data_IF_561234470221
#
_entry.id   IF_561234470221
#
_cell.length_a   1.000
_cell.length_b   1.000
_cell.length_c   1.000
_cell.angle_alpha   90.00
_cell.angle_beta   90.00
_cell.angle_gamma   90.00
#
_symmetry.space_group_name_H-M   'P 1'
#
loop_
_entity.id
_entity.type
_entity.pdbx_description
1 polymer ?
#
# COMPACT_ATOMS: atom_id res chain seq x y z
N UNK A 1 -25.80 3.82 5.41
CA UNK A 1 -24.65 3.21 6.09
C UNK A 1 -23.38 2.96 5.94
N UNK A 2 -22.17 3.54 6.63
CA UNK A 2 -20.73 3.38 6.19
C UNK A 2 -20.42 2.42 7.35
N UNK A 3 -19.29 1.72 6.45
CA UNK A 3 -18.61 0.46 7.00
C UNK A 3 -17.51 0.25 6.29
N UNK A 4 -16.99 -1.10 6.59
CA UNK A 4 -15.57 -1.17 6.46
C UNK A 4 -15.35 -2.83 6.45
N UNK A 5 -15.04 -3.53 5.33
CA UNK A 5 -14.61 -5.13 5.60
C UNK A 5 -13.39 -4.85 6.19
N UNK A 6 -12.67 -5.59 7.51
CA UNK A 6 -11.72 -6.33 7.58
C UNK A 6 -11.58 -7.63 7.45
N UNK A 7 -11.04 -8.10 6.53
CA UNK A 7 -10.41 -9.63 5.89
C UNK A 7 -11.74 -9.98 5.62
N UNK A 8 -11.95 -10.95 5.60
CA UNK A 8 -13.48 -11.60 4.84
C UNK A 8 -14.67 -11.00 5.91
N UNK A 9 -14.81 -10.18 6.68
CA UNK A 9 -15.87 -9.97 7.55
C UNK A 9 -16.21 -8.71 7.05
N UNK A 10 -17.00 -8.22 6.97
CA UNK A 10 -17.59 -6.19 7.19
C UNK A 10 -18.38 -6.25 8.62
N UNK A 11 -17.71 -4.62 8.88
CA UNK A 11 -17.96 -4.31 10.45
C UNK A 11 -19.76 -4.39 10.54
N UNK A 12 -20.46 -3.67 9.79
CA UNK A 12 -21.56 -4.28 9.87
C UNK A 12 -22.48 -5.53 9.93
N UNK A 13 -22.55 -5.68 8.63
CA UNK A 13 -22.73 -7.18 7.98
C UNK A 13 -22.75 -8.36 9.13
N UNK A 14 -21.67 -8.31 9.77
CA UNK A 14 -20.86 -9.73 10.46
C UNK A 14 -20.72 -9.38 11.50
N UNK A 15 -20.71 -8.12 12.56
CA UNK A 15 -20.45 -7.90 13.46
C UNK A 15 -21.66 -6.92 14.01
N UNK A 16 -22.37 -5.94 12.98
CA UNK A 16 -23.77 -5.38 13.66
C UNK A 16 -23.03 -4.05 13.93
N UNK A 17 -21.34 -3.95 13.67
CA UNK A 17 -20.99 -2.35 14.18
C UNK A 17 -21.39 -1.72 13.47
N UNK A 18 -21.83 0.03 13.85
CA UNK A 18 -21.71 0.88 13.10
C UNK A 18 -21.03 1.86 13.20
N UNK A 19 -20.46 2.39 12.05
CA UNK A 19 -19.23 3.51 13.09
C UNK A 19 -19.63 5.07 13.46
N UNK A 20 -19.59 5.38 14.77
CA UNK A 20 -19.85 6.55 15.33
C UNK A 20 -19.42 7.69 14.36
N UNK A 21 -18.82 7.68 13.40
CA UNK A 21 -18.27 9.20 12.54
C UNK A 21 -18.02 7.88 11.07
N UNK A 22 -17.98 9.13 10.29
CA UNK A 22 -17.44 8.23 8.77
C UNK A 22 -16.02 7.67 9.14
N UNK A 23 -15.91 6.79 8.68
CA UNK A 23 -14.57 5.97 8.63
C UNK A 23 -13.46 7.06 8.07
N UNK A 24 -12.40 6.83 8.44
CA UNK A 24 -11.31 7.86 7.91
C UNK A 24 -10.07 7.01 8.44
N UNK A 25 -9.34 6.66 7.37
CA UNK A 25 -8.03 6.35 8.18
C UNK A 25 -6.58 7.72 8.14
N UNK A 26 -6.23 7.73 8.79
CA UNK A 26 -5.06 8.85 9.38
C UNK A 26 -3.84 8.35 8.29
N UNK A 27 -3.38 9.67 7.81
CA UNK A 27 -2.22 10.03 6.81
C UNK A 27 -1.05 9.07 7.81
N UNK A 28 0.01 8.61 6.92
CA UNK A 28 1.09 8.26 7.26
C UNK A 28 2.08 9.47 7.84
N UNK A 29 2.76 9.43 9.09
CA UNK A 29 3.56 10.15 9.68
C UNK A 29 4.99 10.64 8.54
N UNK A 30 5.61 11.49 7.98
CA UNK A 30 6.48 11.29 7.53
C UNK A 30 7.45 10.76 8.31
N UNK A 31 8.55 9.83 7.97
CA UNK A 31 10.36 9.97 9.27
C UNK A 31 11.08 10.91 8.27
N UNK A 32 11.02 12.03 9.25
CA UNK A 32 11.83 13.31 9.36
C UNK A 32 13.23 13.30 10.71
N UNK A 33 13.87 13.07 9.72
CA UNK A 33 15.69 13.29 10.38
C UNK A 33 16.10 15.05 10.34
N UNK A 34 16.88 15.59 11.73
CA UNK A 34 17.09 16.50 11.16
C UNK A 34 18.41 16.06 11.85
N UNK A 35 19.65 16.71 11.63
CA UNK A 35 21.07 16.91 12.64
C UNK A 35 21.08 18.35 13.30
N UNK A 36 21.12 18.68 14.41
CA UNK A 36 21.47 19.53 15.34
C UNK A 36 22.62 19.75 15.47
N UNK A 37 23.11 21.05 14.93
CA UNK A 37 24.92 21.18 15.31
C UNK A 37 25.27 22.62 16.21
N UNK A 38 25.58 22.19 17.34
CA UNK A 38 26.28 23.06 17.92
C UNK A 38 26.81 24.78 17.50
N UNK A 39 26.29 25.31 17.48
CA UNK A 39 26.95 26.83 17.22
C UNK A 39 26.40 27.53 16.01
N UNK A 40 25.36 26.25 15.18
CA UNK A 40 24.33 26.62 14.04
C UNK A 40 23.11 27.35 14.36
N UNK A 41 22.71 28.18 13.55
CA UNK A 41 21.27 28.73 13.47
C UNK A 41 20.55 27.52 13.03
N UNK A 42 19.67 26.96 13.90
CA UNK A 42 18.59 25.62 13.03
C UNK A 42 18.95 24.93 12.77
N UNK A 43 18.21 23.72 12.52
CA UNK A 43 19.11 22.28 12.17
C UNK A 43 19.26 21.99 10.72
N UNK A 44 19.95 20.97 10.52
CA UNK A 44 20.32 20.41 9.56
C UNK A 44 18.90 19.37 8.64
N UNK A 45 18.09 19.53 7.87
CA UNK A 45 17.62 18.67 7.14
C UNK A 45 18.27 17.67 6.30
N UNK A 46 18.21 15.96 6.92
CA UNK A 46 19.08 14.88 6.34
C UNK A 46 17.81 14.03 6.08
N UNK A 47 16.13 14.07 6.22
CA UNK A 47 15.31 12.99 5.67
C UNK A 47 15.42 12.30 4.66
N UNK A 48 15.91 12.91 3.99
CA UNK A 48 16.05 12.33 2.12
C UNK A 48 17.17 11.74 2.12
N UNK A 49 18.51 11.94 3.02
CA UNK A 49 19.72 11.95 2.73
C UNK A 49 20.36 10.56 1.95
N UNK A 50 19.62 9.67 2.75
CA UNK A 50 19.71 7.64 2.74
C UNK A 50 18.85 7.28 1.24
N UNK A 51 17.53 7.79 1.55
CA UNK A 51 16.58 7.16 0.15
C UNK A 51 16.52 7.59 -0.84
N UNK A 52 17.00 8.79 -0.77
CA UNK A 52 16.54 9.96 -2.16
C UNK A 52 14.93 10.62 -1.82
N UNK A 53 14.17 10.42 -1.13
CA UNK A 53 13.31 10.72 -1.30
C UNK A 53 12.49 10.48 0.24
N UNK A 54 11.11 11.24 0.81
CA UNK A 54 10.62 11.23 2.09
C UNK A 54 10.00 9.83 2.28
N UNK A 55 10.22 9.35 3.46
CA UNK A 55 9.55 7.73 4.10
C UNK A 55 8.96 7.72 4.81
N UNK A 56 8.11 6.97 4.87
CA UNK A 56 6.66 7.26 5.85
C UNK A 56 6.39 6.56 6.90
N UNK A 57 6.18 6.59 8.31
CA UNK A 57 5.42 5.47 9.29
C UNK A 57 4.50 4.84 8.55
N UNK A 58 3.94 3.97 10.08
CA UNK A 58 2.94 3.04 9.66
C UNK A 58 2.06 4.39 9.94
N UNK A 59 0.42 3.91 9.37
CA UNK A 59 -0.72 4.51 9.62
C UNK A 59 -1.54 4.15 11.24
N UNK A 60 -1.51 4.96 12.34
CA UNK A 60 -2.19 4.17 13.15
C UNK A 60 -3.13 5.16 13.35
N UNK A 61 -4.26 4.91 14.27
CA UNK A 61 -5.71 5.37 14.44
C UNK A 61 -6.65 4.17 14.85
N UNK A 62 -7.84 5.25 15.48
CA UNK A 62 -9.04 4.09 15.53
C UNK A 62 -10.05 4.28 14.95
N UNK A 63 -11.02 3.64 15.50
CA UNK A 63 -12.20 3.68 14.93
C UNK A 63 -13.08 3.04 15.76
N UNK A 64 -14.33 4.04 16.08
CA UNK A 64 -15.06 3.76 17.15
C UNK A 64 -16.15 3.54 16.83
N UNK A 65 -16.88 2.11 17.36
CA UNK A 65 -18.43 1.61 16.82
C UNK A 65 -19.46 1.66 17.96
N UNK A 66 -20.84 2.14 17.67
CA UNK A 66 -21.95 1.39 18.55
C UNK A 66 -22.37 -0.33 18.00
N UNK A 67 -22.15 -0.57 18.83
CA UNK A 67 -22.89 -2.13 18.44
C UNK A 67 -24.60 -1.76 18.35
N UNK A 68 -25.27 -2.31 17.12
CA UNK A 68 -26.23 -2.31 16.69
C UNK A 68 -27.30 -2.63 17.63
N UNK A 69 -27.21 -4.12 18.07
CA UNK A 69 -28.24 -4.74 19.03
C UNK A 69 -26.85 -4.77 20.15
N UNK A 70 -27.35 -3.99 21.45
CA UNK A 70 -27.33 -4.14 23.01
C UNK A 70 -27.06 -5.09 23.20
N UNK A 71 -28.28 -6.30 22.98
CA UNK A 71 -28.06 -7.48 23.97
C UNK A 71 -27.06 -8.21 23.13
N UNK A 72 -26.30 -8.46 22.07
CA UNK A 72 -25.35 -9.85 21.52
C UNK A 72 -24.07 -8.80 21.49
N UNK A 73 -23.95 -7.63 22.44
CA UNK A 73 -22.62 -6.74 22.72
C UNK A 73 -21.48 -8.28 22.95
N UNK A 74 -21.55 -8.99 23.58
CA UNK A 74 -20.58 -9.74 24.41
C UNK A 74 -20.06 -11.05 23.38
N UNK A 75 -20.67 -11.63 22.06
CA UNK A 75 -20.92 -12.71 21.40
C UNK A 75 -20.29 -11.63 20.08
N UNK A 76 -20.67 -10.42 19.92
CA UNK A 76 -19.67 -9.35 18.81
C UNK A 76 -18.28 -9.55 19.73
N UNK A 77 -18.41 -9.14 20.51
CA UNK A 77 -17.00 -8.42 21.08
C UNK A 77 -15.77 -9.96 21.11
N UNK A 78 -16.18 -11.30 21.51
CA UNK A 78 -16.13 -12.54 21.47
C UNK A 78 -15.21 -12.58 19.91
N UNK A 79 -16.74 -12.50 18.98
CA UNK A 79 -16.25 -12.90 17.53
C UNK A 79 -15.08 -12.22 17.03
N UNK A 80 -15.19 -10.42 17.19
CA UNK A 80 -14.38 -9.74 17.60
C UNK A 80 -12.57 -9.91 17.61
N UNK A 81 -12.57 -10.75 18.99
CA UNK A 81 -11.07 -11.02 19.47
C UNK A 81 -10.82 -12.19 18.97
N UNK A 82 -11.69 -13.17 18.16
CA UNK A 82 -11.37 -14.58 17.81
C UNK A 82 -10.51 -13.99 16.31
N UNK A 83 -11.50 -13.32 15.79
CA UNK A 83 -11.81 -12.88 13.87
C UNK A 83 -10.84 -11.69 13.81
N UNK A 84 -10.39 -10.44 14.54
CA UNK A 84 -10.36 -9.35 14.46
C UNK A 84 -8.63 -8.86 15.32
N UNK A 85 -8.90 -9.24 16.61
CA UNK A 85 -7.93 -9.14 17.12
C UNK A 85 -6.23 -9.72 17.14
N UNK A 86 -5.40 -8.59 17.00
CA UNK A 86 -3.87 -8.52 16.61
C UNK A 86 -3.87 -9.40 15.80
N UNK A 87 -5.02 -9.83 14.76
CA UNK A 87 -4.15 -10.35 13.59
C UNK A 87 -3.85 -9.09 12.08
N UNK A 88 -2.98 -9.85 11.35
CA UNK A 88 -2.48 -9.17 10.13
C UNK A 88 -3.78 -9.42 8.92
N UNK A 89 -4.21 -8.29 8.50
CA UNK A 89 -5.64 -8.49 7.58
C UNK A 89 -5.79 -6.93 6.84
N UNK A 90 -6.55 -7.56 5.83
CA UNK A 90 -7.16 -6.73 4.79
C UNK A 90 -7.55 -5.39 5.36
N UNK A 91 -8.35 -4.34 5.09
CA UNK A 91 -9.09 -3.50 5.39
C UNK A 91 -9.66 -2.34 4.26
N UNK A 92 -10.54 -2.62 4.10
CA UNK A 92 -11.48 -1.84 2.59
C UNK A 92 -12.82 -0.82 3.30
N UNK A 93 -12.29 0.20 3.17
CA UNK A 93 -13.75 0.77 3.99
C UNK A 93 -14.59 1.59 2.68
N UNK A 94 -15.73 1.26 2.94
CA UNK A 94 -17.20 1.23 1.64
C UNK A 94 -16.96 3.05 1.34
N UNK A 95 -16.32 4.09 2.03
CA UNK A 95 -15.67 5.01 1.14
C UNK A 95 -15.32 5.15 0.18
N UNK A 96 -13.95 4.15 0.32
CA UNK A 96 -12.88 3.90 -0.78
C UNK A 96 -12.53 2.53 -1.14
N UNK A 97 -13.98 1.99 -2.02
CA UNK A 97 -13.59 0.43 -1.86
C UNK A 97 -12.58 -0.15 -2.84
N UNK A 98 -12.12 0.45 -3.94
CA UNK A 98 -11.13 0.44 -5.17
C UNK A 98 -9.71 0.40 -4.27
N UNK A 99 -9.21 0.82 -2.77
CA UNK A 99 -8.42 0.66 -2.48
C UNK A 99 -8.30 -0.32 -1.10
N UNK A 100 -7.21 -0.72 -0.69
CA UNK A 100 -7.18 -1.62 0.23
C UNK A 100 -5.42 -1.13 0.74
N UNK A 101 -6.08 -1.60 2.31
CA UNK A 101 -5.09 -1.29 3.15
C UNK A 101 -4.63 -2.22 3.98
N UNK A 102 -3.49 -2.79 4.43
CA UNK A 102 -2.76 -3.72 4.60
C UNK A 102 -2.21 -3.36 6.63
N UNK A 103 -2.52 -4.46 7.42
CA UNK A 103 -1.89 -4.23 8.54
C UNK A 103 -2.65 -5.18 9.71
N UNK A 104 -2.28 -4.27 11.01
CA UNK A 104 -3.22 -5.27 12.31
C UNK A 104 -4.15 -4.24 12.50
N UNK A 105 -5.22 -4.68 13.22
CA UNK A 105 -6.06 -4.17 13.92
C UNK A 105 -6.52 -4.97 15.23
N UNK A 106 -6.75 -4.20 16.28
CA UNK A 106 -7.03 -4.93 17.37
C UNK A 106 -8.34 -4.32 18.32
N UNK A 107 -8.80 -4.75 18.82
CA UNK A 107 -9.97 -4.29 19.79
C UNK A 107 -8.75 -3.33 21.55
N UNK A 108 -8.81 -2.60 21.40
CA UNK A 108 -8.59 -1.65 22.04
C UNK A 108 -8.90 -0.88 23.34
N UNK A 109 -10.72 -0.75 23.14
CA UNK A 109 -11.14 -0.52 24.47
C UNK A 109 -12.94 -1.24 24.05
N UNK A 110 -13.28 -0.88 25.07
CA UNK A 110 -14.79 -1.92 25.28
C UNK A 110 -15.49 -0.95 26.07
N UNK A 111 -16.35 -0.21 26.47
CA UNK A 111 -17.29 0.43 26.74
C UNK A 111 -18.72 0.09 26.96
N UNK A 112 -19.20 -0.36 27.91
CA UNK A 112 -20.53 -0.58 28.06
C UNK A 112 -21.53 -0.21 28.86
N UNK A 113 -22.64 0.91 28.43
CA UNK A 113 -24.00 1.89 29.30
C UNK A 113 -25.42 1.17 29.31
N UNK A 114 -25.85 1.61 29.97
CA UNK A 114 -26.95 0.85 30.21
C UNK A 114 -28.09 1.06 28.54
N UNK A 115 -28.29 2.40 27.57
CA UNK A 115 -28.28 2.23 26.30
C UNK A 115 -27.52 2.20 25.18
N UNK A 116 -26.43 2.19 25.40
CA UNK A 116 -25.18 1.49 23.98
C UNK A 116 -24.24 1.11 24.67
N UNK A 117 -23.23 0.23 23.73
CA UNK A 117 -21.98 -0.22 23.88
C UNK A 117 -21.17 -0.02 22.64
N UNK A 118 -19.98 0.58 23.45
CA UNK A 118 -19.16 1.13 22.41
C UNK A 118 -17.53 0.40 22.41
N UNK A 119 -17.22 -0.26 21.16
CA UNK A 119 -15.90 -0.50 20.57
C UNK A 119 -15.17 0.35 19.94
N UNK A 120 -13.87 0.14 20.33
CA UNK A 120 -12.90 0.78 19.84
C UNK A 120 -12.25 -0.38 19.29
N UNK A 121 -11.72 0.10 17.91
CA UNK A 121 -10.68 -0.84 17.28
C UNK A 121 -9.56 0.33 16.58
N UNK A 122 -8.33 -0.07 17.47
CA UNK A 122 -6.94 0.39 16.87
C UNK A 122 -6.54 -0.34 15.63
N UNK A 123 -5.87 0.44 14.84
CA UNK A 123 -4.93 -0.17 13.96
C UNK A 123 -3.85 0.46 13.84
N UNK A 124 -3.08 -0.63 12.76
CA UNK A 124 -1.59 -0.02 12.51
C UNK A 124 -1.42 -0.76 11.52
N UNK A 125 -1.57 0.15 10.16
CA UNK A 125 -1.79 -0.30 8.66
C UNK A 125 -0.34 0.40 8.18
N UNK A 126 0.08 -0.40 7.25
CA UNK A 126 1.02 -0.10 6.15
C UNK A 126 0.88 1.22 5.53
N UNK A 127 2.23 2.10 5.54
CA UNK A 127 1.85 3.85 5.09
C UNK A 127 1.61 3.61 3.20
N UNK A 128 1.50 2.44 2.59
CA UNK A 128 0.17 3.10 1.41
C UNK A 128 -0.56 1.88 1.26
N UNK A 129 -2.06 2.75 0.84
CA UNK A 129 -2.62 1.74 0.47
C UNK A 129 -2.63 1.35 -1.03
N UNK A 130 -3.58 0.54 -1.52
CA UNK A 130 -3.00 -0.24 -2.85
C UNK A 130 -4.36 -0.51 -3.20
N UNK A 131 -4.44 -0.60 -4.97
CA UNK A 131 -5.78 -0.99 -5.67
C UNK A 131 -5.55 -2.25 -5.85
N UNK A 132 -7.28 -2.65 -5.34
CA UNK A 132 -7.49 -3.88 -5.81
C UNK A 132 -7.31 -4.02 -7.04
N UNK A 133 -7.48 -4.12 -7.79
CA UNK A 133 -7.09 -4.53 -9.63
C UNK A 133 -5.89 -5.06 -9.30
N UNK A 134 -4.68 -4.14 -8.84
CA UNK A 134 -3.45 -4.51 -8.47
C UNK A 134 -3.18 -5.98 -7.96
N UNK A 135 -4.08 -6.49 -7.04
CA UNK A 135 -3.95 -8.06 -6.04
C UNK A 135 -4.00 -9.17 -6.62
N UNK A 136 -3.24 -9.76 -6.85
CA UNK A 136 -2.95 -11.02 -7.50
C UNK A 136 -2.02 -11.79 -6.91
N UNK A 137 -2.32 -12.93 -6.63
CA UNK A 137 -1.67 -14.22 -6.17
C UNK A 137 -1.39 -13.72 -4.28
N UNK A 138 -2.37 -12.78 -3.63
CA UNK A 138 -1.89 -12.19 -2.69
C UNK A 138 -0.66 -10.85 -2.69
N UNK A 139 -0.06 -10.72 -3.58
CA UNK A 139 0.40 -9.28 -3.76
C UNK A 139 -0.12 -8.20 -4.68
N UNK A 140 0.38 -6.84 -4.14
CA UNK A 140 -0.30 -6.26 -5.35
C UNK A 140 1.07 -5.70 -6.12
N UNK A 141 0.87 -6.12 -7.75
CA UNK A 141 1.71 -5.84 -8.87
C UNK A 141 0.73 -5.46 -9.98
N UNK A 142 1.07 -4.26 -10.54
CA UNK A 142 0.76 -3.61 -11.67
C UNK A 142 1.46 -4.47 -12.67
N UNK A 143 0.70 -5.19 -13.90
CA UNK A 143 1.58 -5.67 -14.95
C UNK A 143 1.13 -4.88 -16.42
N UNK A 144 2.20 -5.04 -17.08
CA UNK A 144 2.54 -4.41 -18.54
C UNK A 144 2.48 -6.05 -19.04
N UNK A 145 1.72 -6.62 -19.59
CA UNK A 145 2.19 -7.36 -20.43
C UNK A 145 2.20 -7.50 -21.82
N UNK A 146 3.20 -8.88 -22.88
CA UNK A 146 3.23 -8.78 -23.97
C UNK A 146 3.35 -7.64 -24.59
N UNK A 147 4.56 -6.82 -24.23
CA UNK A 147 5.36 -5.87 -25.25
C UNK A 147 6.26 -6.55 -26.31
N UNK A 148 5.89 -6.64 -27.02
CA UNK A 148 6.36 -6.63 -28.43
C UNK A 148 7.30 -5.86 -28.76
N UNK A 149 8.49 -5.82 -29.20
CA UNK A 149 10.25 -5.16 -29.28
C UNK A 149 10.51 -6.00 -30.46
N UNK A 150 10.94 -5.58 -31.89
CA UNK A 150 11.49 -6.27 -32.76
C UNK A 150 12.84 -5.17 -33.27
N UNK A 151 13.02 -4.24 -32.90
CA UNK A 151 14.31 -3.56 -33.41
C UNK A 151 14.64 -2.69 -31.80
N UNK A 152 13.85 -1.88 -32.21
CA UNK A 152 13.47 -0.62 -30.63
C UNK A 152 12.18 0.02 -30.28
N UNK A 153 11.97 -0.23 -28.83
CA UNK A 153 11.01 0.42 -28.59
C UNK A 153 11.10 1.01 -27.25
N UNK A 154 10.46 2.67 -26.83
CA UNK A 154 10.06 3.27 -25.74
C UNK A 154 8.99 3.24 -25.28
N UNK A 155 9.04 2.77 -24.07
CA UNK A 155 7.64 2.66 -22.79
C UNK A 155 8.14 3.40 -21.77
N UNK A 156 6.48 4.33 -21.74
CA UNK A 156 7.03 5.05 -21.06
C UNK A 156 5.96 4.76 -19.33
N UNK A 157 6.45 4.40 -18.61
CA UNK A 157 5.63 3.80 -17.17
C UNK A 157 5.25 5.07 -16.48
N UNK A 158 3.65 5.58 -15.94
CA UNK A 158 3.55 6.89 -15.81
C UNK A 158 3.40 6.71 -14.18
N UNK A 159 3.50 8.33 -13.74
CA UNK A 159 3.70 7.94 -12.21
C UNK A 159 2.26 8.89 -12.00
N UNK A 160 1.54 7.62 -11.90
CA UNK A 160 0.13 7.62 -11.08
C UNK A 160 -0.01 7.15 -10.43
N UNK A 161 1.35 7.21 -9.09
CA UNK A 161 1.01 6.92 -7.66
C UNK A 161 1.70 8.06 -6.86
N UNK A 162 1.73 7.43 -5.73
CA UNK A 162 2.92 8.32 -4.74
C UNK A 162 3.77 7.55 -4.66
N UNK A 163 3.92 6.00 -4.96
CA UNK A 163 4.91 5.19 -4.39
C UNK A 163 6.06 5.15 -6.13
N UNK A 164 7.38 4.88 -5.44
CA UNK A 164 8.49 5.11 -6.20
C UNK A 164 8.34 3.65 -6.77
N UNK A 165 8.66 4.23 -8.63
CA UNK A 165 8.51 3.63 -9.44
C UNK A 165 9.65 2.59 -9.40
N UNK A 166 9.29 1.57 -9.20
CA UNK A 166 10.83 0.54 -9.70
C UNK A 166 10.34 -0.90 -10.40
N UNK A 167 10.79 -1.32 -11.22
CA UNK A 167 10.08 -2.23 -12.64
C UNK A 167 11.13 -3.58 -12.31
N UNK A 168 9.92 -4.69 -12.70
CA UNK A 168 10.93 -5.63 -12.20
C UNK A 168 10.46 -6.04 -14.38
N UNK A 169 11.35 -6.92 -14.95
CA UNK A 169 11.33 -7.27 -15.99
C UNK A 169 11.57 -9.02 -16.15
N UNK A 170 10.67 -9.35 -17.34
CA UNK A 170 10.18 -10.63 -17.48
C UNK A 170 10.55 -10.74 -18.81
N UNK A 171 11.51 -11.35 -18.85
CA UNK A 171 11.83 -11.44 -20.90
C UNK A 171 11.63 -12.78 -21.52
N UNK A 172 10.48 -13.12 -22.07
CA UNK A 172 9.76 -14.12 -22.26
C UNK A 172 10.64 -14.96 -23.29
N UNK A 173 11.62 -14.50 -24.15
CA UNK A 173 12.49 -15.01 -25.36
C UNK A 173 13.67 -15.57 -24.95
N UNK A 174 14.20 -16.01 -25.51
CA UNK A 174 15.63 -16.81 -25.42
C UNK A 174 16.58 -15.29 -25.76
N UNK A 175 16.22 -14.32 -26.63
CA UNK A 175 16.86 -13.11 -26.94
C UNK A 175 17.27 -12.16 -26.07
N UNK A 176 18.41 -11.92 -26.12
CA UNK A 176 18.65 -11.17 -24.83
C UNK A 176 18.37 -9.82 -24.90
N UNK A 177 17.72 -8.61 -24.54
CA UNK A 177 16.86 -7.15 -24.60
C UNK A 177 18.31 -6.32 -23.84
N UNK A 178 18.03 -5.29 -24.31
CA UNK A 178 19.49 -4.01 -24.34
C UNK A 178 17.92 -2.98 -23.61
N UNK A 179 17.86 -2.54 -21.92
CA UNK A 179 17.53 -1.60 -21.70
C UNK A 179 18.59 -0.68 -21.50
N UNK A 180 18.06 0.50 -22.23
CA UNK A 180 18.66 1.71 -21.76
C UNK A 180 17.65 3.09 -20.97
N UNK A 181 18.80 3.05 -19.74
CA UNK A 181 18.08 4.48 -18.62
C UNK A 181 18.52 5.07 -18.26
N UNK A 182 18.35 6.50 -18.63
CA UNK A 182 19.19 7.84 -18.82
C UNK A 182 20.75 7.53 -19.22
N UNK A 183 20.99 6.87 -20.42
CA UNK A 183 22.06 6.82 -20.67
C UNK A 183 22.87 5.67 -20.01
N UNK A 184 22.97 5.02 -18.91
CA UNK A 184 23.02 3.53 -18.46
C UNK A 184 22.48 2.54 -19.44
N UNK A 185 23.17 1.31 -19.39
CA UNK A 185 22.76 0.20 -20.88
C UNK A 185 22.75 -0.85 -19.26
N UNK A 186 21.30 -1.78 -19.42
CA UNK A 186 21.22 -2.63 -18.81
C UNK A 186 20.98 -4.16 -19.45
N UNK A 187 21.30 -5.17 -19.09
CA UNK A 187 21.27 -5.99 -20.10
C UNK A 187 20.18 -7.39 -19.31
N UNK A 188 19.04 -7.48 -20.08
CA UNK A 188 17.80 -8.40 -20.01
C UNK A 188 17.89 -9.69 -20.63
N UNK A 189 18.55 -10.73 -19.96
CA UNK A 189 18.54 -12.28 -20.38
C UNK A 189 16.90 -12.46 -20.12
N UNK A 190 16.45 -13.76 -21.00
CA UNK A 190 15.36 -14.40 -20.68
C UNK A 190 15.34 -14.98 -19.32
N UNK A 191 13.98 -14.47 -18.78
CA UNK A 191 13.47 -14.54 -17.45
C UNK A 191 13.64 -13.19 -16.80
N UNK A 192 13.78 -13.50 -15.25
CA UNK A 192 13.21 -12.22 -14.61
C UNK A 192 14.66 -11.33 -14.10
N UNK A 193 14.37 -10.12 -14.63
CA UNK A 193 15.65 -8.87 -14.65
C UNK A 193 15.23 -7.55 -13.69
N UNK A 194 15.76 -7.30 -12.65
CA UNK A 194 15.23 -6.39 -11.75
C UNK A 194 16.84 -5.30 -11.22
N UNK A 195 16.63 -4.05 -11.35
CA UNK A 195 17.93 -3.20 -11.42
C UNK A 195 17.23 -1.91 -10.33
N UNK A 196 17.47 -2.11 -9.23
CA UNK A 196 17.38 -0.86 -7.99
C UNK A 196 17.20 0.36 -8.79
N UNK A 197 18.45 0.09 -9.61
CA UNK A 197 19.05 1.78 -9.87
C UNK A 197 17.51 2.45 -11.41
N UNK A 198 17.16 1.10 -11.89
CA UNK A 198 15.90 1.94 -12.89
C UNK A 198 14.77 2.26 -11.88
N UNK A 199 14.88 3.44 -11.12
CA UNK A 199 13.54 3.99 -10.31
C UNK A 199 13.20 5.04 -10.88
N UNK A 200 12.09 6.06 -10.29
CA UNK A 200 11.89 7.55 -10.11
C UNK A 200 10.48 7.61 -9.45
N UNK A 201 10.35 8.73 -9.10
CA UNK A 201 9.06 9.38 -8.76
C UNK A 201 8.18 10.36 -10.19
N UNK A 202 8.81 10.16 -11.18
CA UNK A 202 8.06 10.52 -12.36
C UNK A 202 7.89 9.71 -13.39
N UNK A 203 7.57 9.85 -14.63
CA UNK A 203 7.25 9.27 -15.30
C UNK A 203 8.44 8.46 -16.21
N UNK A 204 8.16 7.33 -16.08
CA UNK A 204 9.41 6.57 -16.22
C UNK A 204 9.97 5.92 -17.93
N UNK A 205 10.84 6.70 -18.53
CA UNK A 205 11.22 6.30 -19.59
C UNK A 205 12.39 5.52 -19.60
N UNK A 206 11.72 4.29 -20.76
CA UNK A 206 12.53 3.06 -20.54
C UNK A 206 12.61 2.69 -21.90
N UNK A 207 13.81 2.88 -23.09
CA UNK A 207 14.25 2.68 -23.75
C UNK A 207 14.41 1.10 -24.28
N UNK A 208 14.08 0.10 -25.14
CA UNK A 208 14.59 -1.13 -25.17
C UNK A 208 14.71 -1.36 -26.67
N UNK A 209 15.89 -1.88 -26.80
CA UNK A 209 16.78 -2.48 -27.90
C UNK A 209 17.09 -3.82 -28.54
N UNK A 210 16.45 -4.60 -29.20
CA UNK A 210 16.82 -6.26 -29.71
C UNK A 210 15.30 -6.47 -30.60
N UNK A 211 14.99 -7.66 -30.01
CA UNK A 211 13.47 -8.40 -30.46
C UNK A 211 13.20 -9.56 -29.71
N UNK A 212 12.52 -9.08 -28.69
CA UNK A 212 11.71 -10.29 -27.73
C UNK A 212 10.12 -9.57 -27.51
N UNK A 213 10.01 -10.54 -26.74
CA UNK A 213 8.03 -10.28 -25.86
C UNK A 213 8.66 -10.06 -24.31
N UNK A 214 8.48 -8.92 -24.09
CA UNK A 214 8.80 -8.47 -22.41
C UNK A 214 7.69 -8.48 -21.60
N UNK A 215 7.25 -8.72 -20.49
CA UNK A 215 6.53 -8.32 -19.29
C UNK A 215 7.74 -7.21 -18.46
N UNK A 216 6.50 -5.82 -18.24
CA UNK A 216 7.14 -5.16 -17.22
C UNK A 216 5.55 -5.44 -15.98
N UNK A 217 6.34 -5.43 -14.40
CA UNK A 217 5.65 -5.21 -13.09
C UNK A 217 5.85 -4.17 -12.05
N UNK A 218 5.06 -3.52 -11.34
CA UNK A 218 5.97 -2.48 -10.52
C UNK A 218 4.94 -2.49 -9.56
N UNK A 219 5.71 -1.79 -8.50
CA UNK A 219 4.14 -1.65 -6.86
C UNK A 219 3.81 -0.26 -7.69
N UNK A 220 2.42 0.20 -7.29
CA UNK A 220 1.59 1.19 -6.96
C UNK A 220 1.23 1.74 -5.62
N UNK A 221 1.32 2.83 -5.46
CA UNK A 221 0.72 2.72 -4.00
C UNK A 221 0.34 4.34 -3.61
N UNK A 222 -0.28 4.44 -2.67
CA UNK A 222 -1.03 6.10 -2.09
C UNK A 222 -0.70 6.57 -1.31
N UNK A 223 -0.82 7.66 -0.84
CA UNK A 223 -0.78 7.71 0.60
C UNK A 223 -2.23 8.08 0.98
#
# INVERSE_FOLDING_TARGET
MYGMKIGEFHSYKDFGLVPTSKPVINLPSPKLEYLDIPGRHGEIDITESLTGEVIYEMRTGSFEFIVSDIEKWQEVYRKLLSTVHGKKTKLVLDTEKDYVYQGRLWVSEFKSDKNYSLITLEYKLEPYKYRLEDLKNGEFTHKVNGIVITSSKTITLPFDSDMTIVPEFNNKTENVLSLNFQGKKFTLPKGMSRFPEVRGRKNLVLTFTGSSTLDISYKRGWI
#
